data_IF_784714855393
#
_entry.id   IF_784714855393
#
_cell.length_a   1.000
_cell.length_b   1.000
_cell.length_c   1.000
_cell.angle_alpha   90.00
_cell.angle_beta   90.00
_cell.angle_gamma   90.00
#
_symmetry.space_group_name_H-M   'P 1'
#
loop_
_entity.id
_entity.type
_entity.pdbx_description
1 polymer ?
#
# COMPACT_ATOMS: atom_id res chain seq x y z
N UNK A 1 18.73 8.60 -5.74
CA UNK A 1 18.08 9.86 -5.16
C UNK A 1 17.51 9.33 -3.48
N UNK A 2 17.71 10.16 -2.62
CA UNK A 2 17.34 9.52 -1.12
C UNK A 2 16.05 9.58 -1.29
N UNK A 3 15.26 8.54 -0.67
CA UNK A 3 13.64 8.79 -0.18
C UNK A 3 13.15 10.37 -0.06
N UNK A 4 14.19 10.51 1.43
CA UNK A 4 13.65 11.82 2.03
C UNK A 4 13.77 12.81 1.12
N UNK A 5 14.54 13.05 0.08
CA UNK A 5 14.81 14.14 -0.91
C UNK A 5 13.27 14.00 -1.88
N UNK A 6 12.63 13.00 -1.79
CA UNK A 6 10.87 13.18 -2.63
C UNK A 6 10.32 13.32 -1.92
N UNK A 7 10.24 12.61 -0.80
CA UNK A 7 8.74 13.35 0.26
C UNK A 7 9.14 13.40 1.41
N UNK A 8 8.41 13.78 1.87
CA UNK A 8 8.26 13.29 3.24
C UNK A 8 7.69 12.88 3.70
N UNK A 9 8.34 12.55 5.21
CA UNK A 9 7.85 11.29 5.72
C UNK A 9 7.59 11.25 6.88
N UNK A 10 6.18 11.31 7.23
CA UNK A 10 5.28 11.11 8.69
C UNK A 10 4.94 9.46 9.22
N UNK A 11 4.52 9.71 10.46
CA UNK A 11 4.35 8.62 10.91
C UNK A 11 2.56 8.27 11.08
N UNK A 12 2.11 7.29 10.55
CA UNK A 12 0.56 7.65 11.18
C UNK A 12 0.56 7.25 12.49
N UNK A 13 -1.07 7.54 13.22
CA UNK A 13 -1.04 7.67 14.21
C UNK A 13 -1.42 6.64 15.06
N UNK A 14 -1.58 6.46 16.89
CA UNK A 14 -2.00 5.32 17.11
C UNK A 14 -3.42 6.04 18.06
N UNK A 15 -4.48 5.58 17.37
CA UNK A 15 -5.85 6.08 18.07
C UNK A 15 -6.58 4.92 18.40
N UNK A 16 -7.49 5.34 19.12
CA UNK A 16 -8.39 4.67 19.29
C UNK A 16 -10.04 4.94 19.01
N UNK A 17 -10.41 2.95 17.90
CA UNK A 17 -12.06 3.58 18.00
C UNK A 17 -13.16 3.30 18.77
N UNK A 18 -13.94 4.33 17.80
CA UNK A 18 -14.95 4.82 18.38
C UNK A 18 -16.10 4.03 17.15
N UNK A 19 -17.08 3.64 17.58
CA UNK A 19 -18.59 3.30 17.06
C UNK A 19 -18.87 4.33 16.17
N UNK A 20 -18.87 5.44 16.78
CA UNK A 20 -19.55 7.03 16.48
C UNK A 20 -18.77 8.07 15.63
N UNK A 21 -17.17 6.98 15.67
CA UNK A 21 -16.40 7.87 14.32
C UNK A 21 -17.03 8.64 12.89
N UNK A 22 -16.05 9.69 12.41
CA UNK A 22 -16.08 10.28 11.01
C UNK A 22 -15.31 10.36 10.63
N UNK A 23 -14.18 9.81 11.19
CA UNK A 23 -12.68 9.72 10.25
C UNK A 23 -12.45 8.34 10.21
N UNK A 24 -12.23 8.30 8.84
CA UNK A 24 -11.60 6.93 8.52
C UNK A 24 -10.21 5.94 9.33
N UNK A 25 -9.86 5.35 9.84
CA UNK A 25 -8.46 4.83 9.91
C UNK A 25 -8.22 3.52 9.35
N UNK A 26 -7.06 3.67 8.64
CA UNK A 26 -6.77 3.05 7.94
C UNK A 26 -5.81 2.26 8.36
N UNK A 27 -6.00 0.85 7.95
CA UNK A 27 -5.17 -0.33 8.30
C UNK A 27 -4.87 -0.99 7.11
N UNK A 28 -3.81 -1.72 7.24
CA UNK A 28 -2.96 -2.67 6.30
C UNK A 28 -4.20 -3.95 5.36
N UNK A 29 -4.73 -4.16 6.09
CA UNK A 29 -6.43 -5.21 5.91
C UNK A 29 -7.11 -4.09 5.52
N UNK A 30 -7.21 -2.60 5.31
CA UNK A 30 -8.32 -2.47 4.55
C UNK A 30 -8.39 -1.87 3.24
N UNK A 31 -6.68 -2.04 2.83
CA UNK A 31 -6.09 -2.14 1.56
C UNK A 31 -6.43 -3.61 1.12
N UNK A 32 -7.46 -4.09 0.11
CA UNK A 32 -7.62 -5.02 -0.89
C UNK A 32 -6.49 -4.66 -2.21
N UNK A 33 -7.03 -5.63 -2.91
CA UNK A 33 -6.43 -6.35 -4.24
C UNK A 33 -6.89 -4.53 -5.24
N UNK A 34 -4.98 -4.18 -5.77
CA UNK A 34 -5.45 -2.99 -6.94
C UNK A 34 -5.10 -1.99 -5.79
N UNK A 35 -4.81 -1.93 -4.77
CA UNK A 35 -4.10 -0.39 -3.73
C UNK A 35 -6.05 0.14 -3.54
N UNK A 36 -6.93 -0.91 -3.77
CA UNK A 36 -8.19 -0.17 -3.47
C UNK A 36 -8.52 -0.50 -2.13
N UNK A 37 -9.64 0.45 -1.16
CA UNK A 37 -9.84 0.06 0.32
C UNK A 37 -11.58 -0.53 0.18
N UNK A 38 -11.24 -0.90 1.01
CA UNK A 38 -12.60 -1.67 1.36
C UNK A 38 -14.01 -0.74 1.30
N UNK A 39 -14.83 -1.20 0.50
CA UNK A 39 -16.22 -0.46 0.25
C UNK A 39 -16.74 -0.59 1.31
N UNK A 40 -16.30 -1.90 2.52
CA UNK A 40 -17.55 -1.68 3.64
C UNK A 40 -16.89 -1.03 4.33
N UNK A 41 -15.77 -0.54 4.55
CA UNK A 41 -14.87 0.30 5.62
C UNK A 41 -15.96 1.12 6.29
N UNK A 42 -15.93 1.68 7.01
CA UNK A 42 -16.71 2.71 8.14
C UNK A 42 -15.57 2.76 8.62
N UNK A 43 -15.71 4.98 8.66
CA UNK A 43 -15.24 5.55 10.03
C UNK A 43 -15.40 5.36 11.22
N UNK A 44 -13.94 5.04 11.98
CA UNK A 44 -14.11 5.01 12.77
C UNK A 44 -13.14 5.74 14.30
N UNK A 45 -12.77 7.16 13.95
CA UNK A 45 -12.16 7.95 14.86
C UNK A 45 -12.88 9.38 15.03
N UNK A 46 -13.22 9.42 16.02
CA UNK A 46 -13.87 11.08 16.30
C UNK A 46 -12.72 11.57 15.94
N UNK A 47 -13.37 12.48 14.95
CA UNK A 47 -13.05 14.20 14.71
C UNK A 47 -12.39 15.31 16.09
N UNK A 48 -11.17 15.83 15.97
CA UNK A 48 -10.66 16.97 16.87
C UNK A 48 -9.42 17.16 16.03
N UNK A 49 -9.92 18.67 16.72
CA UNK A 49 -9.07 19.84 16.05
C UNK A 49 -7.25 19.26 15.42
N UNK A 50 -6.57 18.59 16.07
CA UNK A 50 -5.65 17.90 15.85
C UNK A 50 -5.40 16.99 14.73
N UNK A 51 -6.46 16.55 14.99
CA UNK A 51 -6.30 15.75 13.83
C UNK A 51 -6.46 15.90 12.17
N UNK A 52 -6.22 16.79 12.03
CA UNK A 52 -6.32 17.85 10.42
C UNK A 52 -5.09 17.67 9.85
N UNK A 53 -4.24 17.53 10.59
CA UNK A 53 -3.19 17.22 10.26
C UNK A 53 -1.80 16.72 9.93
N UNK A 54 -2.84 15.27 10.32
CA UNK A 54 -2.67 13.71 10.02
C UNK A 54 -3.78 13.56 9.09
N UNK A 55 -5.21 14.39 8.42
CA UNK A 55 -4.98 13.94 7.30
C UNK A 55 -4.47 13.33 6.22
N UNK A 56 -5.18 12.31 5.54
CA UNK A 56 -4.35 11.95 4.23
C UNK A 56 -4.98 13.06 3.02
N UNK A 57 -3.95 13.26 1.70
CA UNK A 57 -4.19 13.54 0.79
C UNK A 57 -4.37 12.56 -0.94
N UNK A 58 -5.12 12.89 -1.48
CA UNK A 58 -4.39 12.35 -2.94
C UNK A 58 -3.13 12.16 -3.35
N UNK A 59 -2.57 10.68 -2.91
CA UNK A 59 -1.15 10.99 -3.92
C UNK A 59 -0.38 10.69 -2.69
N UNK A 60 -0.76 10.68 -1.52
CA UNK A 60 -0.38 10.19 -0.28
C UNK A 60 0.12 8.67 -0.28
N UNK A 61 1.59 8.57 0.07
CA UNK A 61 1.34 6.98 -0.39
C UNK A 61 2.01 6.58 1.16
N UNK A 62 1.06 5.31 1.52
CA UNK A 62 1.33 5.04 3.06
C UNK A 62 1.99 3.04 2.78
N UNK A 63 3.49 3.40 3.26
CA UNK A 63 3.80 1.90 3.45
C UNK A 63 4.14 1.60 4.92
N UNK A 64 3.87 0.12 4.91
CA UNK A 64 4.14 -0.46 6.10
C UNK A 64 5.10 -0.38 6.93
N UNK A 65 5.05 0.01 7.86
CA UNK A 65 6.21 -0.14 9.00
C UNK A 65 6.54 -1.20 9.23
N UNK A 66 5.88 -2.09 9.59
CA UNK A 66 5.88 -3.64 10.44
C UNK A 66 5.07 -4.60 9.96
N UNK A 67 5.70 -5.86 10.10
CA UNK A 67 4.94 -6.78 9.50
C UNK A 67 5.94 -8.14 9.20
N UNK A 68 5.24 -9.37 9.01
CA UNK A 68 5.92 -10.57 8.43
C UNK A 68 6.23 -10.54 7.01
N UNK A 69 5.18 -10.00 6.36
CA UNK A 69 4.75 -10.19 4.52
C UNK A 69 5.38 -9.03 3.75
N UNK A 70 6.53 -8.32 4.77
CA UNK A 70 7.29 -7.51 4.03
C UNK A 70 6.96 -6.07 4.75
N UNK A 71 7.18 -4.77 3.71
CA UNK A 71 6.64 -3.40 4.03
C UNK A 71 6.18 -2.84 2.76
N UNK A 72 4.56 -3.15 2.20
CA UNK A 72 4.03 -2.76 1.39
C UNK A 72 3.67 -1.32 1.16
N UNK A 73 3.79 -1.23 0.09
CA UNK A 73 3.30 0.63 -0.43
C UNK A 73 2.16 0.45 -0.78
N UNK A 74 0.91 1.57 -0.34
CA UNK A 74 -0.50 1.42 -1.15
C UNK A 74 -0.41 2.76 -1.76
N UNK A 75 -1.39 3.50 -2.43
CA UNK A 75 -1.53 4.68 -2.70
C UNK A 75 -2.85 5.11 -2.54
N UNK A 76 -2.72 6.56 -1.96
CA UNK A 76 -4.30 6.85 -1.00
C UNK A 76 -5.02 7.78 -2.39
N UNK A 77 -6.20 7.06 -2.71
CA UNK A 77 -6.94 7.57 -3.41
C UNK A 77 -8.35 8.81 -3.11
N UNK A 78 -8.29 8.65 -2.59
CA UNK A 78 -8.97 9.81 -1.55
C UNK A 78 -11.02 9.28 -1.53
N UNK A 79 -10.89 8.14 -1.85
CA UNK A 79 -11.66 7.15 -2.08
C UNK A 79 -12.68 7.44 -0.93
N UNK A 80 -12.37 7.55 0.27
CA UNK A 80 -12.76 7.33 1.91
C UNK A 80 -12.24 8.20 2.48
N UNK A 81 -12.84 9.83 2.80
CA UNK A 81 -12.34 11.08 3.22
C UNK A 81 -13.48 11.74 4.40
N UNK A 82 -13.09 12.17 5.11
CA UNK A 82 -10.99 12.69 5.97
C UNK A 82 -10.92 10.89 6.47
N UNK A 83 -9.58 10.70 6.04
CA UNK A 83 -9.28 9.30 6.38
C UNK A 83 -7.33 10.10 7.31
N UNK A 84 -7.08 8.96 7.97
CA UNK A 84 -5.90 9.13 8.45
C UNK A 84 -5.86 7.30 8.79
N UNK A 85 -3.88 7.76 8.78
CA UNK A 85 -3.25 6.44 8.37
C UNK A 85 -3.29 5.78 10.12
N UNK A 86 -3.21 4.56 10.50
CA UNK A 86 -2.75 3.88 11.64
C UNK A 86 -1.16 3.64 11.83
N UNK A 87 -0.72 3.71 12.81
CA UNK A 87 0.55 3.68 13.25
C UNK A 87 1.63 2.79 13.11
N UNK A 88 0.65 1.68 12.15
CA UNK A 88 1.40 0.50 11.69
C UNK A 88 2.04 1.25 10.10
N UNK A 89 1.80 2.07 9.77
CA UNK A 89 2.46 3.21 8.52
C UNK A 89 3.24 4.33 8.44
N UNK A 90 4.00 4.37 7.41
CA UNK A 90 4.84 5.35 7.42
C UNK A 90 4.20 6.19 6.05
N UNK A 91 3.69 7.53 5.96
CA UNK A 91 2.70 8.35 5.30
C UNK A 91 4.02 9.30 4.26
N UNK A 92 4.21 8.83 2.77
CA UNK A 92 5.18 9.71 1.92
C UNK A 92 3.98 10.53 1.88
N UNK A 93 4.49 12.38 2.04
CA UNK A 93 3.87 13.04 2.23
C UNK A 93 4.47 14.02 0.96
N UNK A 94 4.17 15.03 0.57
CA UNK A 94 4.07 15.80 -0.36
C UNK A 94 4.92 15.42 -1.83
N UNK A 95 4.89 14.26 -2.38
CA UNK A 95 5.27 13.82 -3.54
C UNK A 95 6.30 14.53 -4.51
N UNK A 96 7.78 15.02 -4.68
CA UNK A 96 8.19 15.75 -5.34
C UNK A 96 7.72 15.53 -6.78
N UNK A 97 7.62 17.02 -7.35
CA UNK A 97 6.84 16.73 -8.76
C UNK A 97 7.35 16.46 -9.90
N UNK A 98 8.55 15.79 -9.63
CA UNK A 98 9.29 14.84 -10.91
C UNK A 98 9.47 13.83 -10.34
N UNK A 99 8.53 12.96 -9.57
CA UNK A 99 8.05 11.85 -9.42
C UNK A 99 6.88 11.32 -9.19
N UNK A 100 6.17 10.75 -10.20
CA UNK A 100 4.68 10.06 -9.67
C UNK A 100 4.60 9.25 -8.20
N UNK A 101 3.63 9.07 -7.42
CA UNK A 101 3.22 8.68 -6.14
C UNK A 101 2.89 7.07 -6.77
N UNK A 102 2.35 6.63 -7.90
CA UNK A 102 1.93 5.84 -8.56
C UNK A 102 3.55 4.78 -8.73
N UNK A 103 4.80 5.54 -9.11
CA UNK A 103 5.79 4.89 -9.45
C UNK A 103 6.81 4.67 -7.86
N UNK A 104 6.46 5.52 -6.83
CA UNK A 104 7.26 5.24 -5.83
C UNK A 104 6.73 3.96 -5.08
N UNK A 105 4.95 3.93 -5.26
CA UNK A 105 4.25 2.63 -4.51
C UNK A 105 4.93 1.18 -5.68
N UNK A 106 4.95 1.19 -6.98
CA UNK A 106 5.70 0.17 -7.69
C UNK A 106 6.95 0.19 -7.19
N UNK A 107 7.97 0.91 -7.03
CA UNK A 107 9.51 1.20 -7.22
C UNK A 107 9.27 0.38 -5.25
N UNK A 108 8.90 0.42 -4.03
CA UNK A 108 9.22 0.31 -3.55
C UNK A 108 8.33 -1.59 -2.96
N UNK A 109 7.52 -1.48 -4.26
CA UNK A 109 7.23 -3.07 -3.97
C UNK A 109 7.63 -4.02 -4.76
N UNK A 110 8.80 -3.54 -5.63
CA UNK A 110 9.70 -4.51 -6.26
C UNK A 110 10.23 -5.50 -5.20
N UNK A 111 10.39 -7.10 -5.07
CA UNK A 111 10.87 -7.89 -4.78
C UNK A 111 11.61 -7.06 -3.97
N UNK A 112 13.09 -6.87 -5.44
CA UNK A 112 14.77 -6.53 -4.68
C UNK A 112 14.46 -5.30 -3.61
N UNK A 113 13.64 -4.34 -3.76
CA UNK A 113 13.20 -3.19 -2.88
C UNK A 113 13.07 -3.84 -1.70
N UNK A 114 11.64 -4.80 -1.34
CA UNK A 114 11.55 -5.47 0.09
C UNK A 114 12.83 -5.95 0.48
N UNK A 115 13.26 -6.95 -0.17
CA UNK A 115 14.54 -7.42 0.41
C UNK A 115 15.37 -6.63 0.77
N UNK A 116 15.57 -5.98 0.52
CA UNK A 116 16.95 -4.48 0.85
C UNK A 116 15.99 -3.91 1.96
N UNK A 117 14.82 -3.41 2.00
CA UNK A 117 14.09 -3.12 3.13
C UNK A 117 13.97 -3.89 4.58
N UNK A 118 14.03 -4.93 4.01
CA UNK A 118 13.91 -6.59 4.88
C UNK A 118 15.29 -6.57 5.78
N UNK A 119 16.42 -6.45 4.65
CA UNK A 119 17.62 -6.85 5.71
C UNK A 119 18.00 -5.31 6.45
N UNK A 120 17.84 -4.37 6.11
CA UNK A 120 18.03 -3.39 6.76
C UNK A 120 16.75 -3.14 7.89
N UNK A 121 15.60 -4.14 8.02
CA UNK A 121 14.64 -4.17 9.13
C UNK A 121 15.19 -3.99 10.64
N UNK A 122 14.66 -3.54 12.00
CA UNK A 122 15.04 -4.50 12.98
C UNK A 122 13.73 -5.63 13.63
N UNK A 123 14.49 -6.27 14.28
CA UNK A 123 13.51 -7.03 15.55
C UNK A 123 13.55 -7.95 14.65
N UNK A 124 13.87 -9.83 15.48
CA UNK A 124 13.95 -10.96 14.91
C UNK A 124 12.54 -11.41 14.99
N UNK A 125 11.43 -10.90 15.71
CA UNK A 125 10.49 -11.42 15.73
C UNK A 125 9.38 -10.58 14.57
N UNK A 126 9.51 -10.02 14.89
CA UNK A 126 8.28 -9.28 13.60
C UNK A 126 9.41 -7.89 13.46
N UNK A 127 9.44 -7.94 11.73
CA UNK A 127 10.37 -6.63 10.96
C UNK A 127 9.71 -5.74 11.13
N UNK A 128 10.99 -4.55 11.49
CA UNK A 128 9.96 -3.29 11.55
C UNK A 128 11.00 -2.28 10.92
N UNK A 129 10.25 -1.40 9.75
CA UNK A 129 11.37 -0.14 9.84
C UNK A 129 11.44 1.05 10.34
N UNK A 130 11.87 2.09 10.60
CA UNK A 130 11.44 3.26 10.71
C UNK A 130 11.74 3.95 10.10
N UNK A 131 11.43 5.55 10.00
CA UNK A 131 11.47 6.76 9.03
C UNK A 131 12.80 6.38 8.45
N UNK A 132 13.73 6.49 9.13
CA UNK A 132 15.43 6.31 8.91
C UNK A 132 15.76 5.93 8.01
N UNK A 133 15.23 4.82 8.08
CA UNK A 133 15.64 3.07 7.06
C UNK A 133 14.78 3.83 5.59
N UNK A 134 13.56 4.34 5.91
CA UNK A 134 13.00 4.46 4.79
C UNK A 134 13.53 5.85 4.03
N UNK A 135 13.83 6.65 4.89
CA UNK A 135 14.65 7.69 4.10
C UNK A 135 15.71 8.12 3.85
N UNK A 136 16.30 6.57 3.73
CA UNK A 136 17.96 6.23 3.31
C UNK A 136 17.53 5.60 2.25
N UNK A 137 16.45 5.24 1.51
CA UNK A 137 15.71 4.31 0.55
C UNK A 137 16.51 4.96 -0.67
N UNK A 138 17.51 4.66 -1.59
CA UNK A 138 18.06 5.08 -2.83
C UNK A 138 17.05 4.80 -3.84
N UNK A 139 16.10 5.83 -4.48
CA UNK A 139 14.98 5.41 -5.59
C UNK A 139 15.69 6.08 -6.56
N UNK A 140 15.61 5.37 -7.97
CA UNK A 140 16.18 5.83 -9.03
C UNK A 140 15.25 6.63 -10.04
N UNK A 141 15.66 7.87 -10.19
CA UNK A 141 14.58 8.55 -10.70
C UNK A 141 14.57 8.97 -11.92
N UNK A 142 13.74 8.80 -13.28
CA UNK A 142 13.92 8.78 -14.53
C UNK A 142 13.17 9.58 -15.06
N UNK A 143 12.49 10.05 -16.04
CA UNK A 143 11.65 11.16 -16.68
C UNK A 143 10.30 10.74 -16.31
N UNK A 144 9.61 11.04 -16.04
CA UNK A 144 8.25 11.12 -15.77
C UNK A 144 7.39 10.40 -17.34
N UNK A 145 8.13 10.69 -18.26
CA UNK A 145 7.43 9.67 -19.36
C UNK A 145 7.51 8.21 -19.01
N UNK A 146 8.96 8.21 -18.49
CA UNK A 146 9.64 6.19 -18.26
C UNK A 146 8.93 6.15 -17.20
N UNK A 147 8.70 6.74 -16.00
CA UNK A 147 7.86 6.58 -14.86
C UNK A 147 6.59 6.21 -15.47
N UNK A 148 5.78 6.68 -16.17
CA UNK A 148 4.19 6.53 -15.97
C UNK A 148 3.97 5.11 -17.37
N UNK A 149 5.30 4.71 -18.04
CA UNK A 149 4.92 3.72 -18.55
C UNK A 149 5.64 2.64 -18.04
N UNK A 150 6.68 2.76 -16.70
CA UNK A 150 7.24 1.67 -15.92
C UNK A 150 5.20 1.38 -15.19
N UNK A 151 4.95 2.18 -14.93
CA UNK A 151 3.59 1.85 -13.82
C UNK A 151 2.90 0.96 -14.54
N UNK A 152 1.98 1.51 -15.82
CA UNK A 152 1.40 1.18 -16.90
C UNK A 152 1.80 -0.53 -17.18
N UNK A 153 3.03 -0.57 -17.29
CA UNK A 153 3.53 -1.71 -17.63
C UNK A 153 3.41 -2.89 -16.38
N UNK A 154 3.51 -2.42 -14.99
CA UNK A 154 3.61 -2.94 -14.32
C UNK A 154 2.18 -3.22 -13.45
N UNK A 155 0.99 -2.54 -13.97
CA UNK A 155 -0.28 -2.69 -13.82
C UNK A 155 -0.94 -3.73 -14.72
N UNK A 156 -0.45 -3.14 -16.02
CA UNK A 156 -1.22 -4.36 -17.01
C UNK A 156 -0.51 -5.72 -16.72
N UNK A 157 0.33 -6.26 -16.15
CA UNK A 157 1.22 -7.48 -15.53
C UNK A 157 0.25 -7.68 -14.53
N UNK A 158 0.04 -7.26 -13.50
CA UNK A 158 -0.70 -7.50 -12.83
C UNK A 158 -2.07 -8.17 -13.10
N UNK A 159 -2.80 -7.04 -13.71
CA UNK A 159 -3.70 -7.84 -14.35
C UNK A 159 -3.78 -9.04 -15.45
N UNK A 160 -2.72 -9.03 -16.18
CA UNK A 160 -2.40 -10.71 -16.48
C UNK A 160 -2.76 -11.73 -15.94
N UNK A 161 -1.90 -11.49 -14.50
CA UNK A 161 -1.98 -12.68 -13.97
C UNK A 161 -3.11 -13.04 -12.85
N UNK A 162 -3.76 -11.86 -12.71
CA UNK A 162 -4.76 -11.89 -12.26
C UNK A 162 -5.58 -12.49 -12.74
N UNK A 163 -6.52 -12.39 -14.11
CA UNK A 163 -7.18 -12.90 -15.21
C UNK A 163 -6.59 -14.34 -15.45
N UNK A 164 -4.94 -15.03 -15.38
CA UNK A 164 -4.64 -16.30 -15.69
C UNK A 164 -5.20 -16.80 -14.43
N UNK A 165 -5.06 -16.68 -13.22
CA UNK A 165 -5.22 -17.34 -12.05
C UNK A 165 -6.56 -17.54 -11.85
N UNK A 166 -7.52 -16.47 -12.20
CA UNK A 166 -9.10 -16.47 -12.09
C UNK A 166 -9.53 -17.46 -13.51
N UNK A 167 -9.00 -18.03 -14.45
CA UNK A 167 -9.41 -19.15 -15.45
C UNK A 167 -8.65 -20.00 -15.05
N UNK A 168 -7.76 -20.62 -14.11
CA UNK A 168 -7.16 -21.96 -13.71
C UNK A 168 -8.13 -22.29 -13.00
N UNK A 169 -8.40 -21.37 -11.88
CA UNK A 169 -9.47 -21.80 -10.84
C UNK A 169 -10.42 -22.01 -11.29
N UNK A 170 -11.28 -21.67 -12.50
CA UNK A 170 -12.60 -21.76 -13.13
C UNK A 170 -12.45 -23.38 -13.85
N UNK A 171 -11.44 -23.51 -14.41
CA UNK A 171 -11.11 -24.51 -15.14
C UNK A 171 -10.77 -26.01 -14.32
N UNK A 172 -10.56 -25.70 -12.83
CA UNK A 172 -10.28 -26.74 -11.84
C UNK A 172 -11.47 -26.90 -11.03
N UNK A 173 -12.51 -25.92 -11.26
CA UNK A 173 -13.89 -26.11 -10.87
C UNK A 173 -14.60 -26.82 -11.63
N UNK A 174 -14.32 -26.62 -13.19
CA UNK A 174 -15.14 -27.82 -14.02
C UNK A 174 -14.83 -28.53 -14.19
N UNK A 175 -13.30 -29.20 -13.82
CA UNK A 175 -13.13 -30.38 -13.38
C UNK A 175 -13.49 -31.26 -12.63
N UNK A 176 -13.62 -30.69 -11.51
CA UNK A 176 -14.31 -31.19 -10.31
C UNK A 176 -15.93 -31.55 -10.56
N UNK A 177 -16.95 -30.72 -11.09
CA UNK A 177 -18.15 -31.04 -11.78
C UNK A 177 -18.29 -32.13 -12.21
N UNK A 178 -17.64 -32.01 -13.55
CA UNK A 178 -17.09 -33.70 -14.35
C UNK A 178 -17.01 -34.83 -13.94
N UNK A 179 -16.20 -34.49 -12.82
CA UNK A 179 -15.69 -35.59 -12.49
C UNK A 179 -17.05 -36.48 -11.05
N UNK A 180 -17.44 -35.51 -10.14
CA UNK A 180 -18.62 -35.87 -9.52
C UNK A 180 -19.71 -36.51 -10.47
N UNK A 181 -20.25 -35.77 -11.67
CA UNK A 181 -20.94 -36.27 -12.43
C UNK A 181 -20.53 -37.94 -13.03
N UNK A 182 -19.48 -38.57 -12.74
CA UNK A 182 -19.22 -39.25 -13.82
C UNK A 182 -18.97 -40.47 -12.33
N UNK A 183 -18.80 -40.18 -11.19
CA UNK A 183 -18.79 -41.36 -9.87
C UNK A 183 -20.36 -41.68 -9.63
N UNK A 184 -21.27 -41.02 -9.38
CA UNK A 184 -22.99 -41.41 -9.75
C UNK A 184 -23.64 -41.80 -10.72
#
# INVERSE_FOLDING_TARGET
>A
MKLSKLARIVSGLNQKRHPQGTVYYLQARDFMQDDMLDKNLKPTILDYPKLESHYLSKGDVLVLAKGHHGFNAFLYHEEKSPAVASSIFLVLRHVAKKVLPEYLVWFINLESTQLQLINSGRGSALPAINKGILADLEVPVPDLQVQSDIVTLSRLKAEETRLANKLDLLKLRELEIKLKERIQ
#
